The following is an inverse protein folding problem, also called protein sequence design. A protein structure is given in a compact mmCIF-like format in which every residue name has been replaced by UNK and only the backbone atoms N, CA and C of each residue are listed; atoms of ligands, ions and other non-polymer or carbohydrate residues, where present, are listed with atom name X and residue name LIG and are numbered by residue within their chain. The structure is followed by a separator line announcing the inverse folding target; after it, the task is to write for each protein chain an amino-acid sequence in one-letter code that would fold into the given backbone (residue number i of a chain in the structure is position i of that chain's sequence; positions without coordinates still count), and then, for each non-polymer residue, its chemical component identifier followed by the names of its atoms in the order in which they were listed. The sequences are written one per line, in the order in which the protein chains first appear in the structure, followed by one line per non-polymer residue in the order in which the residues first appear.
data_IF_949843546943
#
_entry.id   IF_949843546943
#
_cell.length_a   1.000
_cell.length_b   1.000
_cell.length_c   1.000
_cell.angle_alpha   90.00
_cell.angle_beta   90.00
_cell.angle_gamma   90.00
#
_symmetry.space_group_name_H-M   'P 1'
#
loop_
_entity.id
_entity.type
_entity.pdbx_description
1 polymer ?
#
# COMPACT_ATOMS: atom_id res chain seq x y z
N UNK A 1 5.52 35.08 5.46
CA UNK A 1 6.47 33.93 4.70
C UNK A 1 5.28 32.77 4.24
N UNK A 2 5.27 32.82 2.83
CA UNK A 2 4.06 32.16 1.83
C UNK A 2 4.43 30.50 2.29
N UNK A 3 4.13 29.74 2.77
CA UNK A 3 4.44 28.53 2.95
C UNK A 3 3.51 27.82 1.52
N UNK A 4 4.06 28.01 0.41
CA UNK A 4 3.80 27.42 -1.04
C UNK A 4 4.33 25.66 -0.96
N UNK A 5 3.78 24.45 -0.43
CA UNK A 5 4.32 23.44 -1.03
C UNK A 5 4.46 23.37 -2.30
N UNK A 6 5.00 22.19 -2.83
CA UNK A 6 4.73 22.13 -4.40
C UNK A 6 3.39 21.95 -4.83
N UNK A 7 3.34 22.19 -5.88
CA UNK A 7 1.48 22.30 -6.14
C UNK A 7 1.43 20.73 -6.95
N UNK A 8 0.69 20.16 -6.07
CA UNK A 8 0.51 18.78 -6.66
C UNK A 8 -0.56 18.41 -8.14
N UNK A 9 0.38 17.77 -8.81
CA UNK A 9 -0.27 17.51 -10.16
C UNK A 9 -0.89 15.83 -10.40
N UNK A 10 -1.58 15.75 -10.91
CA UNK A 10 -2.56 14.63 -11.45
C UNK A 10 -1.34 14.12 -12.12
N UNK A 11 -1.10 12.79 -12.55
CA UNK A 11 0.22 11.55 -13.89
C UNK A 11 -0.89 10.48 -13.72
N UNK A 12 -0.95 10.49 -15.04
CA UNK A 12 -1.30 9.03 -15.84
C UNK A 12 -0.35 8.72 -16.54
N UNK A 13 -0.33 7.59 -16.02
CA UNK A 13 0.53 6.17 -16.46
C UNK A 13 0.28 4.94 -17.14
N UNK A 14 0.34 5.13 -18.72
CA UNK A 14 -0.34 3.73 -18.94
C UNK A 14 0.08 2.91 -18.61
N UNK A 15 -0.61 1.56 -18.23
CA UNK A 15 -0.73 -0.19 -17.92
C UNK A 15 -0.60 -0.92 -19.02
N UNK A 16 -0.18 -1.92 -19.22
CA UNK A 16 -0.35 -3.07 -19.79
C UNK A 16 -1.14 -4.16 -18.81
N UNK A 17 -2.49 -4.56 -19.17
CA UNK A 17 -3.19 -5.47 -18.32
C UNK A 17 -2.39 -6.99 -19.32
N UNK A 18 -1.97 -8.02 -18.35
CA UNK A 18 -1.90 -9.20 -18.89
C UNK A 18 -3.13 -10.06 -19.22
N UNK A 19 -2.99 -10.41 -20.51
CA UNK A 19 -4.43 -10.59 -21.31
C UNK A 19 -5.03 -11.98 -20.45
N UNK A 20 -6.51 -12.08 -21.25
CA UNK A 20 -7.16 -13.07 -20.33
C UNK A 20 -7.25 -14.51 -20.24
N UNK A 21 -6.38 -15.11 -19.03
CA UNK A 21 -6.22 -15.99 -18.77
C UNK A 21 -4.80 -16.08 -17.23
N UNK A 22 -4.74 -14.38 -17.07
CA UNK A 22 -4.20 -14.69 -15.79
C UNK A 22 -4.83 -14.36 -14.79
N UNK A 23 -5.78 -15.50 -14.13
CA UNK A 23 -6.45 -15.61 -12.83
C UNK A 23 -5.74 -16.46 -12.24
N UNK A 24 -4.83 -16.92 -12.20
CA UNK A 24 -3.94 -18.12 -11.64
C UNK A 24 -3.17 -16.73 -10.04
N UNK A 25 -4.48 -17.12 -9.26
CA UNK A 25 -4.18 -16.41 -7.68
C UNK A 25 -3.20 -16.07 -7.14
N UNK A 26 -3.26 -14.90 -6.91
CA UNK A 26 -2.36 -14.25 -5.82
C UNK A 26 -0.90 -14.28 -6.41
N UNK A 27 -1.28 -13.47 -7.14
CA UNK A 27 0.83 -12.34 -7.96
C UNK A 27 1.10 -12.10 -9.52
N UNK A 28 0.16 -13.17 -10.50
CA UNK A 28 1.17 -13.02 -11.76
C UNK A 28 -0.13 -12.26 -12.68
N UNK A 29 -0.82 -11.76 -12.46
CA UNK A 29 -1.72 -10.62 -12.94
C UNK A 29 -1.63 -9.15 -13.23
N UNK A 30 -0.64 -9.27 -12.35
CA UNK A 30 -0.40 -7.26 -12.13
C UNK A 30 -0.38 -6.69 -13.58
N UNK A 31 -1.01 -5.53 -13.46
CA UNK A 31 -1.11 -4.87 -14.27
C UNK A 31 0.69 -4.41 -14.31
N UNK A 32 1.48 -3.76 -15.75
CA UNK A 32 2.46 -3.53 -15.85
C UNK A 32 2.81 -1.85 -16.10
N UNK A 33 3.50 -0.89 -16.16
CA UNK A 33 3.58 0.64 -16.49
C UNK A 33 3.83 -0.53 -17.60
N UNK A 34 3.19 0.83 -19.30
CA UNK A 34 3.66 0.31 -20.50
C UNK A 34 5.34 0.76 -20.37
N UNK A 35 5.09 1.86 -19.72
CA UNK A 35 6.81 2.96 -19.80
C UNK A 35 7.57 2.50 -18.61
N UNK A 36 8.74 2.23 -18.13
CA UNK A 36 9.09 2.43 -16.98
C UNK A 36 9.17 3.50 -16.33
N UNK A 37 8.46 2.97 -14.87
CA UNK A 37 8.56 4.59 -14.10
C UNK A 37 9.43 5.02 -13.25
N UNK A 38 9.81 6.55 -13.84
CA UNK A 38 10.87 7.30 -13.82
C UNK A 38 11.24 7.43 -12.44
N UNK A 39 12.52 7.25 -12.37
CA UNK A 39 13.34 7.11 -11.10
C UNK A 39 13.28 8.20 -9.78
N UNK A 40 12.79 8.64 -9.90
CA UNK A 40 11.97 9.82 -8.55
C UNK A 40 11.03 9.40 -8.04
N UNK A 41 10.80 10.08 -7.03
CA UNK A 41 9.75 9.23 -5.81
C UNK A 41 8.71 10.51 -6.18
N UNK A 42 7.42 9.94 -6.29
CA UNK A 42 5.76 10.75 -6.88
C UNK A 42 6.05 11.61 -5.33
N UNK A 43 6.48 10.95 -4.82
CA UNK A 43 5.52 12.52 -3.20
C UNK A 43 6.38 13.47 -3.33
N UNK A 44 7.83 13.05 -3.26
CA UNK A 44 8.84 14.25 -2.75
C UNK A 44 9.71 14.86 -3.94
N UNK A 45 9.55 14.24 -5.21
CA UNK A 45 10.11 14.79 -5.88
C UNK A 45 12.10 14.56 -5.69
N UNK A 46 12.16 13.98 -5.02
CA UNK A 46 13.40 13.07 -4.59
C UNK A 46 14.07 12.30 -5.46
N UNK A 47 15.13 11.47 -5.84
CA UNK A 47 15.96 10.28 -6.87
C UNK A 47 15.25 9.02 -5.86
N UNK A 48 14.96 7.96 -6.64
CA UNK A 48 14.72 6.78 -6.21
C UNK A 48 16.19 6.24 -5.39
N UNK A 49 16.14 5.60 -4.36
CA UNK A 49 17.17 4.47 -3.56
C UNK A 49 16.78 4.00 -2.90
N UNK A 50 15.58 2.97 -3.46
CA UNK A 50 15.11 1.57 -3.39
C UNK A 50 13.13 1.74 -4.26
N UNK A 51 13.01 0.38 -4.58
CA UNK A 51 11.70 -0.14 -5.57
C UNK A 51 10.93 -0.79 -4.61
N UNK A 52 10.05 0.06 -3.91
CA UNK A 52 8.69 -1.12 -3.76
C UNK A 52 7.33 -1.09 -4.59
N UNK A 53 7.13 -2.70 -4.11
CA UNK A 53 6.22 -3.06 -4.65
C UNK A 53 4.93 -2.51 -4.28
N UNK A 54 4.21 -1.78 -5.09
CA UNK A 54 2.61 -1.26 -4.89
C UNK A 54 1.22 -2.13 -5.21
N UNK A 55 0.87 -2.45 -4.49
CA UNK A 55 -0.26 -3.26 -5.02
C UNK A 55 -1.58 -1.82 -5.10
N UNK A 56 -2.43 -1.63 -6.08
CA UNK A 56 -3.62 -1.06 -6.15
C UNK A 56 -4.81 -1.66 -6.89
N UNK A 57 -5.79 -1.07 -6.34
CA UNK A 57 -6.91 -2.27 -6.44
C UNK A 57 -7.87 -1.55 -7.33
N UNK A 58 -8.29 -1.83 -8.27
CA UNK A 58 -9.54 -1.52 -8.70
C UNK A 58 -10.71 -1.93 -8.56
N UNK A 59 -12.24 -1.37 -8.39
CA UNK A 59 -13.46 -1.90 -8.12
C UNK A 59 -13.84 -1.90 -10.18
N UNK A 60 -13.25 -1.90 -11.08
CA UNK A 60 -13.59 -1.69 -12.14
C UNK A 60 -14.04 -2.82 -12.88
N UNK A 61 -15.18 -2.71 -13.29
CA UNK A 61 -15.66 -4.15 -13.94
C UNK A 61 -15.39 -4.00 -15.37
N UNK A 62 -14.79 -4.88 -15.86
CA UNK A 62 -14.28 -5.47 -17.03
C UNK A 62 -14.85 -3.97 -18.49
N UNK A 63 -14.26 -3.55 -19.52
CA UNK A 63 -14.63 -3.24 -20.28
C UNK A 63 -15.52 -4.31 -20.99
N UNK A 64 -16.71 -4.33 -21.07
CA UNK A 64 -18.00 -5.00 -22.00
C UNK A 64 -17.30 -6.30 -22.24
N UNK A 65 -17.49 -7.90 -21.56
CA UNK A 65 -18.51 -8.67 -21.86
C UNK A 65 -19.39 -8.57 -22.40
N UNK A 66 -20.02 -8.55 -23.53
CA UNK A 66 -21.40 -8.72 -23.82
C UNK A 66 -21.59 -10.17 -23.12
N UNK A 67 -21.82 -10.74 -22.19
CA UNK A 67 -22.43 -12.50 -21.95
C UNK A 67 -23.73 -12.24 -21.23
N UNK A 68 -24.74 -13.22 -21.52
CA UNK A 68 -26.19 -13.06 -20.96
C UNK A 68 -26.40 -12.30 -19.47
N UNK A 69 -27.49 -11.48 -19.42
CA UNK A 69 -28.88 -11.43 -18.42
C UNK A 69 -28.56 -12.20 -17.12
N UNK A 70 -28.08 -13.29 -17.12
CA UNK A 70 -28.29 -14.21 -15.89
C UNK A 70 -26.73 -14.76 -15.45
N UNK A 71 -26.38 -13.96 -15.90
CA UNK A 71 -24.75 -14.93 -14.58
C UNK A 71 -23.93 -13.68 -14.05
N UNK A 72 -24.49 -12.36 -14.69
CA UNK A 72 -23.57 -11.04 -13.93
C UNK A 72 -23.44 -10.84 -12.83
N UNK A 73 -24.33 -11.39 -11.60
CA UNK A 73 -24.69 -10.58 -9.91
C UNK A 73 -23.42 -10.96 -9.27
N UNK A 74 -22.78 -12.23 -9.83
CA UNK A 74 -22.04 -13.13 -9.14
C UNK A 74 -20.71 -12.65 -8.94
N UNK A 75 -20.17 -12.46 -10.28
CA UNK A 75 -19.06 -11.96 -10.91
C UNK A 75 -18.76 -10.88 -11.29
N UNK A 76 -19.27 -9.55 -10.89
CA UNK A 76 -19.48 -8.03 -10.85
C UNK A 76 -18.93 -8.32 -9.32
N UNK A 77 -18.93 -8.56 -8.36
CA UNK A 77 -18.72 -8.80 -6.97
C UNK A 77 -17.14 -8.90 -6.47
N UNK A 78 -16.08 -10.01 -7.08
CA UNK A 78 -15.09 -10.00 -7.17
C UNK A 78 -14.31 -9.75 -7.93
N UNK A 79 -13.89 -9.13 -8.90
CA UNK A 79 -13.21 -8.81 -9.71
C UNK A 79 -12.46 -7.68 -9.54
N UNK A 80 -11.49 -7.72 -8.17
CA UNK A 80 -11.00 -6.31 -7.67
C UNK A 80 -9.11 -6.62 -7.94
N UNK A 81 -9.50 -5.81 -8.98
CA UNK A 81 -8.20 -5.79 -9.68
C UNK A 81 -6.78 -5.29 -9.43
N UNK A 82 -5.77 -6.09 -8.79
CA UNK A 82 -4.55 -5.68 -7.98
C UNK A 82 -3.55 -5.40 -9.06
N UNK A 83 -3.41 -4.20 -9.07
CA UNK A 83 -1.94 -4.03 -9.89
C UNK A 83 -1.06 -4.11 -8.53
N UNK A 84 -0.14 -4.83 -9.39
CA UNK A 84 1.69 -4.97 -7.95
C UNK A 84 2.73 -4.14 -9.58
N UNK A 85 2.88 -3.09 -8.71
CA UNK A 85 3.91 -1.88 -9.42
C UNK A 85 5.12 -1.69 -8.68
N UNK A 86 6.13 -1.78 -9.29
CA UNK A 86 7.29 -1.34 -8.75
C UNK A 86 7.71 -0.02 -9.02
N UNK A 87 7.55 0.01 -7.07
CA UNK A 87 7.70 1.85 -7.67
C UNK A 87 8.76 2.64 -6.29
N UNK A 88 9.16 3.78 -7.28
CA UNK A 88 10.42 4.39 -6.56
C UNK A 88 9.77 5.15 -5.32
N UNK A 89 11.13 4.69 -4.70
CA UNK A 89 11.22 4.98 -3.06
C UNK A 89 12.19 6.07 -2.72
N UNK A 90 12.00 7.85 -2.14
CA UNK A 90 13.50 8.26 -1.47
C UNK A 90 13.52 8.00 -0.32
N UNK A 91 14.90 8.31 -0.27
CA UNK A 91 15.50 8.57 0.85
C UNK A 91 14.87 9.10 2.58
N UNK A 92 13.95 9.72 2.13
CA UNK A 92 12.65 10.33 2.90
C UNK A 92 11.68 9.73 3.60
N UNK A 93 11.35 8.81 2.02
CA UNK A 93 9.91 8.00 2.12
C UNK A 93 10.93 6.59 3.43
N UNK A 94 11.94 6.17 2.85
CA UNK A 94 12.57 5.05 3.25
C UNK A 94 12.66 5.35 4.54
N UNK A 95 13.48 6.35 5.02
CA UNK A 95 13.71 7.17 6.73
C UNK A 95 12.84 7.00 7.18
N UNK A 96 11.56 7.47 6.93
CA UNK A 96 10.12 7.40 7.75
C UNK A 96 9.38 5.75 7.95
N UNK A 97 10.09 4.72 6.90
CA UNK A 97 9.22 3.77 6.87
C UNK A 97 9.94 3.49 8.14
N UNK A 98 11.88 2.70 8.10
CA UNK A 98 12.51 2.05 8.88
C UNK A 98 12.49 2.97 10.17
N UNK A 99 11.82 3.84 10.43
CA UNK A 99 11.56 4.66 12.14
C UNK A 99 10.65 4.16 12.35
N UNK A 100 8.80 4.15 11.43
CA UNK A 100 7.98 3.37 11.99
C UNK A 100 8.06 1.71 12.32
N UNK A 101 8.83 1.07 11.52
CA UNK A 101 9.31 -0.57 11.73
C UNK A 101 10.20 -0.26 13.19
N UNK A 102 11.07 0.25 13.26
CA UNK A 102 11.69 0.68 14.73
C UNK A 102 10.62 0.68 16.01
N UNK A 103 9.83 1.58 15.99
CA UNK A 103 9.33 2.08 16.64
C UNK A 103 8.23 0.82 16.90
N UNK A 104 7.36 0.26 16.04
CA UNK A 104 6.86 -0.81 16.03
C UNK A 104 7.53 -2.57 16.53
N UNK A 105 8.68 -2.61 16.17
CA UNK A 105 9.35 -3.10 17.00
C UNK A 105 9.60 -3.55 18.53
N UNK A 106 10.08 -2.19 18.25
CA UNK A 106 10.27 -2.04 20.23
C UNK A 106 8.88 -1.70 21.21
N UNK A 107 7.98 -1.06 20.55
CA UNK A 107 6.89 -1.12 21.01
C UNK A 107 6.17 -2.98 21.16
N UNK A 108 6.29 -3.86 20.08
CA UNK A 108 5.97 -5.07 20.43
C UNK A 108 7.28 -5.64 21.39
N UNK A 109 8.34 -5.63 21.37
CA UNK A 109 9.45 -5.83 22.43
C UNK A 109 8.84 -5.39 23.99
N UNK A 110 8.64 -4.45 24.21
CA UNK A 110 7.90 -3.94 25.44
C UNK A 110 6.64 -4.41 25.73
N UNK A 111 5.93 -4.34 24.81
CA UNK A 111 4.61 -5.18 24.95
C UNK A 111 4.90 -6.97 25.38
N UNK A 112 5.58 -7.49 24.91
CA UNK A 112 6.18 -8.97 24.91
C UNK A 112 6.57 -9.69 26.20
N UNK A 113 7.38 -8.18 26.55
CA UNK A 113 8.35 -8.64 28.57
C UNK A 113 7.45 -8.09 29.49
N UNK A 114 6.09 -7.07 29.24
CA UNK A 114 5.03 -7.01 29.93
C UNK A 114 3.94 -8.42 30.12
N UNK A 115 3.72 -8.52 28.70
CA UNK A 115 2.96 -9.69 29.06
C UNK A 115 3.39 -11.49 29.66
N UNK A 116 5.00 -11.54 29.23
CA UNK A 116 5.60 -12.53 29.87
C UNK A 116 6.05 -12.36 31.47
N UNK A 117 5.62 -11.22 31.96
CA UNK A 117 6.06 -10.75 33.64
C UNK A 117 4.61 -11.45 33.91
N UNK A 118 3.50 -11.06 32.71
CA UNK A 118 2.14 -11.19 33.40
C UNK A 118 2.02 -12.76 33.94
N UNK A 119 2.01 -13.16 32.53
CA UNK A 119 2.25 -14.78 32.51
C UNK A 119 2.95 -15.63 33.93
N UNK A 120 4.08 -14.81 34.08
CA UNK A 120 4.83 -15.40 35.61
C UNK A 120 3.91 -15.00 36.80
N UNK A 121 3.74 -13.95 36.92
CA UNK A 121 3.26 -13.35 38.05
C UNK A 121 1.43 -14.22 38.10
N UNK A 122 0.50 -14.36 37.25
CA UNK A 122 -0.32 -15.48 36.84
C UNK A 122 0.20 -16.60 37.49
N UNK A 123 1.36 -17.57 36.92
CA UNK A 123 1.65 -18.90 37.05
C UNK A 123 2.15 -18.98 38.77
N UNK A 124 2.65 -17.80 39.92
CA UNK A 124 2.95 -17.52 40.89
C UNK A 124 1.23 -17.34 41.85
N UNK A 125 0.22 -17.81 41.26
CA UNK A 125 -0.94 -16.96 42.26
C UNK A 125 -1.11 -16.09 42.11
N UNK A 126 -0.85 -14.84 41.59
CA UNK A 126 -1.50 -13.66 41.52
C UNK A 126 -3.04 -13.42 41.13
N UNK A 127 -3.69 -12.86 41.50
CA UNK A 127 -5.60 -12.72 41.39
C UNK A 127 -6.02 -12.09 40.10
N UNK A 128 -7.34 -12.95 39.77
CA UNK A 128 -7.85 -12.57 38.60
C UNK A 128 -7.63 -11.57 37.92
N UNK A 129 -7.55 -10.37 38.31
CA UNK A 129 -7.27 -8.97 37.92
C UNK A 129 -6.15 -9.17 36.90
N UNK A 130 -5.07 -9.65 36.97
CA UNK A 130 -4.11 -10.57 36.24
C UNK A 130 -4.24 -10.88 34.89
N UNK A 131 -5.31 -11.76 34.44
CA UNK A 131 -6.25 -12.18 33.44
C UNK A 131 -6.57 -11.28 32.41
N UNK A 132 -7.27 -10.16 33.24
CA UNK A 132 -8.00 -9.10 32.39
C UNK A 132 -6.56 -8.44 31.90
N UNK A 133 -5.70 -7.83 32.65
CA UNK A 133 -4.66 -7.12 31.94
C UNK A 133 -3.88 -8.04 31.25
N UNK A 134 -3.74 -9.43 31.02
CA UNK A 134 -3.17 -10.62 29.81
C UNK A 134 -3.58 -10.10 28.98
N UNK A 135 -5.07 -10.43 28.88
CA UNK A 135 -6.39 -10.01 27.88
C UNK A 135 -5.94 -8.70 26.98
N UNK A 136 -5.49 -7.56 27.82
CA UNK A 136 -5.63 -6.38 26.94
C UNK A 136 -3.83 -6.25 26.79
N UNK A 137 -3.36 -6.64 27.16
CA UNK A 137 -1.61 -6.47 26.48
C UNK A 137 -1.24 -7.53 25.37
N UNK A 138 -2.33 -8.09 25.52
CA UNK A 138 -2.36 -9.76 24.20
C UNK A 138 -3.27 -8.72 23.17
N UNK A 139 -4.20 -7.96 23.49
CA UNK A 139 -4.82 -7.07 22.48
C UNK A 139 -4.31 -6.32 21.67
N UNK A 140 -3.73 -5.13 22.90
CA UNK A 140 -2.58 -4.00 22.32
C UNK A 140 -1.31 -4.02 21.29
N UNK A 141 -0.77 -6.39 22.22
CA UNK A 141 0.70 -5.96 20.77
C UNK A 141 0.23 -6.80 19.43
N UNK A 142 -1.24 -6.56 18.96
CA UNK A 142 -1.13 -6.30 17.48
C UNK A 142 -1.37 -4.71 16.84
N UNK A 143 -1.54 -3.93 18.02
CA UNK A 143 -2.00 -2.77 17.14
C UNK A 143 -0.61 -1.90 16.48
N UNK A 144 0.18 -1.98 16.84
CA UNK A 144 1.67 -1.82 16.14
C UNK A 144 2.17 -2.65 15.05
N UNK A 145 1.74 -3.76 15.27
CA UNK A 145 1.78 -4.22 13.53
C UNK A 145 0.45 -4.64 12.74
N UNK A 146 -0.26 -3.56 13.08
CA UNK A 146 -1.30 -3.75 12.13
C UNK A 146 -1.19 -1.96 11.65
N UNK A 147 -0.50 -1.19 12.45
CA UNK A 147 -0.13 -0.09 11.98
C UNK A 147 1.12 0.27 11.22
N UNK A 148 2.39 -0.63 11.68
CA UNK A 148 3.24 -1.00 10.85
C UNK A 148 2.60 -1.17 9.39
N UNK A 149 1.97 -2.20 8.87
CA UNK A 149 1.69 -2.65 8.28
C UNK A 149 0.67 -1.61 7.19
N UNK A 150 -0.36 -1.04 7.76
CA UNK A 150 -0.58 0.15 6.78
C UNK A 150 0.16 1.32 6.61
N UNK A 151 0.76 1.78 7.56
CA UNK A 151 1.90 2.80 6.93
C UNK A 151 2.86 2.61 5.93
N UNK A 152 2.88 0.99 6.28
CA UNK A 152 3.73 0.76 4.75
C UNK A 152 3.27 0.68 3.73
N UNK A 153 2.31 0.63 3.82
CA UNK A 153 1.08 0.58 2.19
C UNK A 153 0.92 1.93 1.26
N UNK A 154 1.78 1.89 -0.09
CA UNK A 154 2.30 3.36 -0.24
C UNK A 154 0.83 3.97 -1.00
N UNK A 155 -0.09 2.73 -0.75
CA UNK A 155 -1.46 3.21 -1.47
C UNK A 155 -1.81 4.33 -1.39
N UNK A 156 -2.32 4.89 0.24
CA UNK A 156 -3.09 5.23 0.61
C UNK A 156 -2.77 6.98 0.50
N UNK A 157 -1.10 7.14 0.52
CA UNK A 157 -0.29 8.04 0.66
C UNK A 157 0.07 8.90 -0.91
N UNK A 158 -0.32 7.94 -1.91
CA UNK A 158 -0.15 8.60 -2.93
C UNK A 158 -1.07 8.94 -3.37
N UNK A 159 -2.23 8.69 -3.05
CA UNK A 159 -3.47 8.72 -3.88
C UNK A 159 -4.03 8.19 -5.18
N UNK A 160 -3.50 6.63 -5.32
CA UNK A 160 -2.70 6.04 -6.65
C UNK A 160 -4.29 5.13 -6.71
N UNK A 161 -4.98 5.42 -7.93
CA UNK A 161 -5.98 4.75 -8.47
C UNK A 161 -6.08 4.11 -9.79
N UNK A 162 -6.54 2.99 -10.40
CA UNK A 162 -6.68 2.67 -11.62
C UNK A 162 -7.83 3.19 -12.28
N UNK A 163 -7.90 3.98 -13.37
CA UNK A 163 -8.45 4.84 -14.03
C UNK A 163 -10.03 3.89 -14.34
N UNK A 164 -10.98 4.33 -14.88
CA UNK A 164 -12.70 3.80 -14.99
C UNK A 164 -12.15 3.05 -16.39
N UNK A 165 -11.33 3.18 -17.00
CA UNK A 165 -11.14 2.58 -18.35
C UNK A 165 -10.25 1.54 -17.92
N UNK A 166 -9.75 1.29 -16.67
CA UNK A 166 -8.47 0.11 -16.87
C UNK A 166 -7.12 -0.07 -17.36
N UNK A 167 -6.86 1.00 -18.69
CA UNK A 167 -5.63 1.53 -19.33
C UNK A 167 -4.29 2.44 -18.20
N UNK A 168 -5.30 3.21 -17.52
CA UNK A 168 -4.24 4.26 -16.94
C UNK A 168 -4.23 3.52 -15.15
N UNK A 169 -2.82 4.36 -14.53
CA UNK A 169 -2.78 4.21 -13.30
C UNK A 169 -2.86 5.79 -13.12
N UNK A 170 -3.58 6.26 -12.39
CA UNK A 170 -3.75 7.37 -12.12
C UNK A 170 -3.12 8.10 -10.44
N UNK A 171 -2.04 9.32 -10.37
CA UNK A 171 -1.30 9.43 -9.13
C UNK A 171 -2.08 11.09 -9.08
N UNK A 172 -2.70 10.60 -7.92
CA UNK A 172 -3.82 12.00 -7.71
C UNK A 172 -2.96 13.45 -7.43
N UNK A 173 -2.11 13.29 -6.50
CA UNK A 173 -1.16 13.75 -6.32
C UNK A 173 0.29 13.82 -6.19
N UNK A 174 1.01 14.02 -7.85
CA UNK A 174 2.21 13.67 -7.68
C UNK A 174 2.97 14.88 -7.34
N UNK A 175 4.68 14.54 -7.49
CA UNK A 175 4.90 16.22 -7.25
C UNK A 175 5.52 16.34 -8.71
N UNK A 176 5.88 17.92 -8.91
CA UNK A 176 5.72 17.94 -10.52
C UNK A 176 7.25 17.54 -11.12
N UNK A 177 8.17 16.94 -10.13
CA UNK A 177 9.36 16.66 -10.81
C UNK A 177 9.20 15.54 -11.76
N UNK A 178 8.16 14.62 -10.66
CA UNK A 178 7.73 13.28 -11.21
C UNK A 178 6.44 13.60 -12.30
N UNK A 179 5.84 14.60 -12.78
CA UNK A 179 4.99 14.54 -13.82
C UNK A 179 5.83 14.80 -14.50
N UNK A 180 7.09 15.94 -14.60
CA UNK A 180 7.79 16.36 -15.62
C UNK A 180 8.59 15.04 -16.44
N UNK A 181 9.25 14.35 -15.55
CA UNK A 181 9.80 12.99 -16.37
C UNK A 181 8.97 12.15 -16.51
N UNK A 182 7.53 12.03 -16.61
CA UNK A 182 7.01 11.06 -17.19
C UNK A 182 6.50 11.80 -18.23
N UNK A 183 6.24 12.76 -18.37
CA UNK A 183 5.93 13.77 -19.45
C UNK A 183 7.10 14.04 -20.49
N UNK A 184 8.17 13.74 -19.70
CA UNK A 184 9.56 13.73 -21.04
C UNK A 184 9.89 12.34 -21.47
N UNK A 185 8.96 10.86 -20.99
CA UNK A 185 9.20 9.40 -21.68
C UNK A 185 8.28 9.36 -22.32
N UNK A 186 6.95 9.89 -22.51
CA UNK A 186 5.43 10.22 -23.98
C UNK A 186 6.15 10.80 -25.26
N UNK A 187 7.45 11.27 -25.18
CA UNK A 187 7.43 12.19 -26.41
C UNK A 187 8.78 11.16 -27.20
#
# INVERSE_FOLDING_TARGET
MANGGPQRVEVRLAVEYPGPGAVDTLGSGAMTPIEPVPPICARHGEPEVDRVRVTVSSDASWPEQKSGRLGSALEAAYTVQVAAVEWPACARCVAVRVRWQIAAAATCTVLGVVFLALVFALVQGAPKVYGFALLAVFGLSFLPIYVALRVIEPRAALGMAVADDGAHLVVSRAHPEFARAVAAQGT
#
